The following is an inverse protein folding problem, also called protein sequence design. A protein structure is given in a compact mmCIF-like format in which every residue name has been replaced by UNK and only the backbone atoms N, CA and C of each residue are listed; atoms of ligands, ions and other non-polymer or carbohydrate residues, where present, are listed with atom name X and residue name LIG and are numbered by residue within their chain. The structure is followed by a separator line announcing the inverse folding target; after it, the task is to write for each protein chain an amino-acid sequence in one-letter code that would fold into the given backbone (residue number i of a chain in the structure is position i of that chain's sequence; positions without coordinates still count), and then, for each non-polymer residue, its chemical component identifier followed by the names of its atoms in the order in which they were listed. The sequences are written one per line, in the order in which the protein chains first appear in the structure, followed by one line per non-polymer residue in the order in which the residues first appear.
data_IF_268380140585
#
_entry.id   IF_268380140585
#
_cell.length_a   1.000
_cell.length_b   1.000
_cell.length_c   1.000
_cell.angle_alpha   90.00
_cell.angle_beta   90.00
_cell.angle_gamma   90.00
#
_symmetry.space_group_name_H-M   'P 1'
#
loop_
_entity.id
_entity.type
_entity.pdbx_description
1 polymer ?
#
# COMPACT_ATOMS: atom_id res chain seq x y z
N UNK A 1 -3.00 5.79 -14.27
CA UNK A 1 -1.58 5.01 -14.31
C UNK A 1 -0.90 5.67 -15.10
N UNK A 2 -0.14 5.65 -15.17
CA UNK A 2 1.16 6.45 -15.70
C UNK A 2 2.48 5.69 -16.31
N UNK A 3 2.55 5.89 -17.33
CA UNK A 3 3.66 4.75 -17.75
C UNK A 3 4.68 5.41 -18.38
N UNK A 4 6.26 5.67 -18.14
CA UNK A 4 7.23 6.13 -18.78
C UNK A 4 8.54 5.38 -19.48
N UNK A 5 8.07 5.19 -20.64
CA UNK A 5 9.42 4.56 -21.26
C UNK A 5 10.97 5.09 -20.93
N UNK A 6 11.44 4.16 -20.90
CA UNK A 6 12.86 4.27 -20.71
C UNK A 6 13.66 3.57 -20.96
N UNK A 7 13.82 3.24 -22.59
CA UNK A 7 14.55 2.43 -23.43
C UNK A 7 16.18 2.54 -22.96
N UNK A 8 17.11 1.62 -22.54
CA UNK A 8 18.28 0.92 -22.18
C UNK A 8 18.41 1.11 -20.81
N UNK A 9 17.70 1.30 -20.06
CA UNK A 9 17.27 1.53 -18.26
C UNK A 9 17.69 -0.76 -17.97
N UNK A 10 18.47 -0.73 -17.80
CA UNK A 10 18.65 -2.11 -16.81
C UNK A 10 17.34 -2.27 -15.68
N UNK A 11 17.08 -1.48 -15.06
CA UNK A 11 16.07 -1.33 -13.65
C UNK A 11 14.95 -0.55 -14.41
N UNK A 12 13.54 -1.54 -13.65
CA UNK A 12 12.10 -0.98 -14.04
C UNK A 12 12.18 -0.67 -12.50
N UNK A 13 10.97 0.45 -12.63
CA UNK A 13 10.42 0.84 -10.87
C UNK A 13 9.27 1.18 -11.53
N UNK A 14 8.07 0.46 -10.12
CA UNK A 14 6.70 0.89 -10.22
C UNK A 14 6.35 1.04 -8.62
N UNK A 15 5.29 1.83 -8.72
CA UNK A 15 5.11 2.23 -7.47
C UNK A 15 3.50 2.42 -7.47
N UNK A 16 2.88 2.23 -6.44
CA UNK A 16 1.12 2.45 -6.13
C UNK A 16 1.13 3.56 -5.09
N UNK A 17 0.58 4.23 -5.00
CA UNK A 17 -0.07 5.12 -4.49
C UNK A 17 -0.82 5.46 -3.56
N UNK A 18 -1.56 5.02 -2.62
CA UNK A 18 -3.20 5.46 -1.93
C UNK A 18 -3.07 6.81 -1.63
N UNK A 19 -3.82 8.02 -1.55
CA UNK A 19 -4.18 8.50 -0.93
C UNK A 19 -4.66 8.99 0.33
N UNK A 20 -4.29 8.07 1.49
CA UNK A 20 -3.96 7.61 2.74
C UNK A 20 -2.61 7.76 3.21
N UNK A 21 -2.66 8.28 4.39
CA UNK A 21 -1.55 8.26 5.62
C UNK A 21 -1.70 8.71 6.99
N UNK A 22 -1.05 9.22 7.72
CA UNK A 22 -0.91 8.82 9.11
C UNK A 22 -1.85 10.28 9.69
N UNK A 23 -2.18 11.54 8.75
CA UNK A 23 -2.90 12.69 9.02
C UNK A 23 -4.38 12.19 9.17
N UNK A 24 -4.59 10.81 8.47
CA UNK A 24 -6.02 11.05 7.67
C UNK A 24 -6.38 9.62 9.35
N UNK A 25 -7.00 10.05 10.29
CA UNK A 25 -8.30 9.54 11.24
C UNK A 25 -9.38 9.67 11.25
N UNK A 26 -10.20 10.47 10.65
CA UNK A 26 -11.05 11.02 10.78
C UNK A 26 -11.76 10.54 9.09
N UNK A 27 -13.20 9.72 8.82
CA UNK A 27 -13.74 9.35 7.94
C UNK A 27 -15.28 9.56 7.80
N UNK A 28 -15.74 9.53 6.70
CA UNK A 28 -17.40 9.68 6.52
C UNK A 28 -17.58 8.03 6.25
N UNK A 29 -18.20 7.41 6.36
CA UNK A 29 -19.10 6.17 6.22
C UNK A 29 -19.37 6.70 4.80
N UNK A 30 -19.71 5.34 4.22
CA UNK A 30 -20.14 5.36 2.61
C UNK A 30 -21.81 5.45 2.17
N UNK A 31 -22.44 4.57 3.29
CA UNK A 31 -23.47 4.10 3.52
C UNK A 31 -24.33 5.55 4.40
N UNK A 32 -23.67 6.32 4.92
CA UNK A 32 -23.96 7.21 5.78
C UNK A 32 -23.07 8.43 6.10
N UNK A 33 -23.15 9.58 5.09
CA UNK A 33 -22.23 10.26 5.07
C UNK A 33 -22.42 11.66 6.59
N UNK A 34 -22.94 11.73 7.15
CA UNK A 34 -23.43 12.12 8.50
C UNK A 34 -22.84 11.44 9.42
N UNK A 35 -22.43 10.19 9.12
CA UNK A 35 -21.88 9.06 10.40
C UNK A 35 -20.14 9.61 10.42
N UNK A 36 -19.44 10.08 11.04
CA UNK A 36 -18.11 10.12 10.96
C UNK A 36 -17.23 8.68 12.11
N UNK A 37 -16.47 8.27 11.48
CA UNK A 37 -15.50 7.33 12.06
C UNK A 37 -14.19 7.51 12.03
N UNK A 38 -14.55 7.26 13.27
CA UNK A 38 -12.36 7.86 13.80
C UNK A 38 -11.48 6.80 14.12
N UNK A 39 -10.26 6.59 13.59
CA UNK A 39 -9.29 5.71 13.86
C UNK A 39 -8.15 6.45 14.82
N UNK A 40 -7.33 4.91 15.28
CA UNK A 40 -6.56 5.52 16.19
C UNK A 40 -5.14 6.16 15.17
N UNK A 41 -4.66 6.92 15.41
CA UNK A 41 -2.71 7.12 15.28
C UNK A 41 -2.22 5.81 15.21
N UNK A 42 -1.85 5.84 13.82
CA UNK A 42 -0.62 4.44 13.19
C UNK A 42 -1.73 3.96 12.65
N UNK A 43 -3.36 3.74 12.50
CA UNK A 43 -4.05 2.73 11.43
C UNK A 43 -3.21 3.10 9.70
N UNK A 44 -2.72 3.91 9.47
CA UNK A 44 -1.99 3.82 8.11
C UNK A 44 -0.50 2.94 7.83
N UNK A 45 0.08 3.50 9.33
CA UNK A 45 1.63 2.82 8.94
C UNK A 45 1.11 1.49 9.48
N UNK A 46 -0.02 0.70 10.50
CA UNK A 46 -0.31 -0.08 10.59
C UNK A 46 -1.32 -1.44 9.20
N UNK A 47 -1.42 -0.38 8.18
CA UNK A 47 -2.21 -1.30 7.20
C UNK A 47 -1.43 -1.51 6.18
N UNK A 48 -0.53 -0.60 6.11
CA UNK A 48 1.11 -0.79 5.40
C UNK A 48 2.10 -2.08 6.15
N UNK A 49 2.21 -2.26 7.09
CA UNK A 49 2.65 -3.79 7.26
C UNK A 49 1.87 -4.80 7.27
N UNK A 50 0.09 -4.32 7.34
CA UNK A 50 -0.40 -5.24 7.11
C UNK A 50 -0.52 -5.86 6.06
N UNK A 51 -0.55 -4.96 4.94
CA UNK A 51 -0.22 -6.03 3.03
C UNK A 51 0.99 -6.34 2.99
N UNK A 52 1.91 -6.45 3.53
CA UNK A 52 3.23 -7.37 3.62
C UNK A 52 2.81 -8.54 4.64
N UNK A 53 2.44 -8.84 5.13
CA UNK A 53 2.56 -9.68 6.72
C UNK A 53 2.34 -10.52 5.74
N UNK A 54 1.53 -11.02 4.83
CA UNK A 54 1.19 -12.43 4.00
C UNK A 54 -0.14 -12.60 4.58
N UNK A 55 -0.63 -12.01 5.81
CA UNK A 55 -1.68 -12.40 6.71
C UNK A 55 -3.21 -12.25 5.58
N UNK A 56 -3.29 -11.24 4.36
CA UNK A 56 -4.41 -10.74 4.10
C UNK A 56 -4.21 -11.31 2.66
N UNK A 57 -3.63 -12.15 2.06
CA UNK A 57 -3.44 -12.53 1.10
C UNK A 57 -3.79 -14.03 0.70
N UNK A 58 -4.30 -14.45 0.01
CA UNK A 58 -4.73 -16.05 -0.12
C UNK A 58 -3.18 -16.23 -0.97
N UNK A 59 -2.12 -15.79 -1.81
CA UNK A 59 -1.20 -15.81 -2.48
C UNK A 59 0.07 -15.76 -1.19
N UNK A 60 -0.07 -15.39 0.50
CA UNK A 60 1.06 -15.82 0.98
C UNK A 60 1.91 -14.36 1.09
N UNK A 61 2.96 -14.36 1.32
CA UNK A 61 3.94 -13.25 1.71
C UNK A 61 4.41 -12.68 0.13
N UNK A 62 3.99 -12.19 -0.11
CA UNK A 62 4.14 -10.87 -1.05
C UNK A 62 5.75 -10.72 -1.29
N UNK A 63 6.28 -10.19 -0.46
CA UNK A 63 7.74 -10.28 -0.27
C UNK A 63 8.57 -11.20 -0.92
N UNK A 64 8.07 -12.46 -0.53
CA UNK A 64 9.09 -13.68 -0.80
C UNK A 64 8.42 -13.54 -2.35
N UNK A 65 7.24 -13.69 -3.27
CA UNK A 65 7.21 -13.62 -4.42
C UNK A 65 7.84 -12.34 -5.32
N UNK A 66 7.72 -11.20 -4.74
CA UNK A 66 8.56 -10.58 -5.45
C UNK A 66 10.20 -10.08 -5.53
N UNK A 67 10.64 -11.36 -4.83
CA UNK A 67 12.37 -11.91 -4.56
C UNK A 67 12.40 -12.45 -5.09
N UNK A 68 11.13 -13.94 -5.70
CA UNK A 68 11.57 -14.68 -6.36
C UNK A 68 11.76 -14.38 -8.00
N UNK A 69 10.98 -13.41 -8.11
CA UNK A 69 10.73 -12.11 -10.05
C UNK A 69 12.22 -11.50 -9.49
N UNK A 70 13.48 -11.69 -9.01
CA UNK A 70 14.41 -10.88 -8.27
C UNK A 70 14.06 -8.97 -8.06
N UNK A 71 12.96 -9.09 -7.75
CA UNK A 71 12.52 -7.57 -7.35
C UNK A 71 12.43 -7.17 -6.36
N UNK A 72 13.02 -6.27 -5.91
CA UNK A 72 13.32 -5.52 -4.50
C UNK A 72 11.70 -4.73 -3.81
N UNK A 73 11.25 -4.99 -3.09
CA UNK A 73 9.74 -4.24 -3.15
C UNK A 73 10.00 -3.98 -1.95
N UNK A 74 9.23 -2.32 -1.15
CA UNK A 74 9.39 -1.52 -0.11
C UNK A 74 8.25 -1.10 0.19
N UNK A 75 7.82 -0.34 1.06
CA UNK A 75 6.73 0.46 1.39
C UNK A 75 6.81 1.46 2.46
N UNK A 76 5.87 3.14 2.81
CA UNK A 76 6.16 3.73 3.32
C UNK A 76 4.82 4.69 3.23
N UNK A 77 4.93 5.08 4.92
CA UNK A 77 3.45 6.08 5.37
C UNK A 77 4.22 7.32 5.57
#
# INVERSE_FOLDING_TARGET
MTVVPKPRFSRKFAAIVVPYGSVHTRFREADDPQKIVEVPPGTAYFLEQCLFSGKTTESGDLIRRFAALGVRADAYT
#
